data_IF_143565758889
#
_entry.id   IF_143565758889
#
_cell.length_a   1.000
_cell.length_b   1.000
_cell.length_c   1.000
_cell.angle_alpha   90.00
_cell.angle_beta   90.00
_cell.angle_gamma   90.00
#
_symmetry.space_group_name_H-M   'P 1'
#
loop_
_entity.id
_entity.type
_entity.pdbx_description
1 polymer ?
#
# COMPACT_ATOMS: atom_id res chain seq x y z
N UNK A 1 11.10 2.88 -2.49
CA UNK A 1 10.38 2.88 -3.86
C UNK A 1 9.89 1.67 -4.19
N UNK A 2 8.73 1.12 -4.47
CA UNK A 2 7.95 -0.09 -5.05
C UNK A 2 8.98 -0.57 -5.81
N UNK A 3 9.87 -1.81 -5.22
CA UNK A 3 11.55 -2.34 -5.77
C UNK A 3 10.79 -3.42 -7.19
N UNK A 4 9.66 -3.81 -7.52
CA UNK A 4 8.96 -4.76 -7.76
C UNK A 4 8.22 -4.15 -8.93
N UNK A 5 8.78 -3.20 -9.73
CA UNK A 5 8.10 -3.03 -10.80
C UNK A 5 7.75 -3.96 -12.36
N UNK A 6 6.61 -4.00 -12.82
CA UNK A 6 6.63 -4.98 -13.75
C UNK A 6 6.76 -6.58 -13.89
N UNK A 7 7.37 -6.85 -12.38
CA UNK A 7 7.34 -8.45 -12.63
C UNK A 7 6.28 -8.95 -11.92
N UNK A 8 5.19 -10.22 -12.45
CA UNK A 8 4.33 -10.63 -11.97
C UNK A 8 4.30 -11.47 -10.92
N UNK A 9 4.09 -11.46 -9.71
CA UNK A 9 5.11 -12.34 -8.77
C UNK A 9 3.47 -13.30 -8.24
N UNK A 10 3.52 -14.34 -7.49
CA UNK A 10 2.54 -15.28 -7.46
C UNK A 10 2.48 -14.87 -5.60
N UNK A 11 1.60 -13.60 -5.49
CA UNK A 11 1.38 -13.51 -4.16
C UNK A 11 0.74 -13.87 -3.52
N UNK A 12 -0.56 -15.05 -3.38
CA UNK A 12 -0.94 -15.99 -2.85
C UNK A 12 -1.43 -16.80 -3.30
N UNK A 13 -1.54 -17.76 -2.61
CA UNK A 13 -1.43 -19.82 -3.00
C UNK A 13 -2.15 -20.05 -1.73
N UNK A 14 -3.08 -19.92 -1.53
CA UNK A 14 -4.26 -21.11 -0.50
C UNK A 14 -5.47 -21.14 -1.23
N UNK A 15 -5.91 -22.00 0.13
CA UNK A 15 -7.14 -22.85 -0.64
C UNK A 15 -8.36 -22.64 0.41
N UNK A 16 -9.32 -22.05 0.38
CA UNK A 16 -10.64 -21.76 1.21
C UNK A 16 -10.96 -23.20 2.27
N UNK A 17 -11.61 -22.61 3.16
CA UNK A 17 -12.30 -23.79 3.92
C UNK A 17 -13.06 -24.57 3.10
N UNK A 18 -13.67 -24.66 2.27
CA UNK A 18 -14.40 -25.14 1.63
C UNK A 18 -13.80 -26.09 0.25
N UNK A 19 -12.30 -25.81 0.25
CA UNK A 19 -11.42 -26.43 -0.31
C UNK A 19 -10.88 -25.94 -1.85
N UNK A 20 -11.65 -25.00 -2.08
CA UNK A 20 -11.82 -24.53 -3.26
C UNK A 20 -9.95 -23.61 -3.52
N UNK A 21 -9.24 -23.87 -4.73
CA UNK A 21 -7.81 -23.67 -4.98
C UNK A 21 -8.00 -21.87 -5.35
N UNK A 22 -7.26 -21.12 -4.72
CA UNK A 22 -6.92 -19.91 -4.72
C UNK A 22 -5.76 -19.64 -5.39
N UNK A 23 -5.12 -19.16 -6.58
CA UNK A 23 -3.83 -18.54 -6.72
C UNK A 23 -4.02 -17.01 -6.99
N UNK A 24 -3.37 -16.23 -6.85
CA UNK A 24 -3.50 -14.66 -6.69
C UNK A 24 -2.35 -14.49 -7.38
N UNK A 25 -1.95 -13.76 -8.62
CA UNK A 25 -0.48 -12.77 -8.67
C UNK A 25 -0.85 -11.62 -9.05
N UNK A 26 -0.01 -10.94 -8.81
CA UNK A 26 0.65 -9.46 -8.31
C UNK A 26 1.33 -8.87 -9.50
N UNK A 27 0.65 -7.70 -10.01
CA UNK A 27 1.85 -7.05 -10.56
C UNK A 27 1.56 -5.54 -10.21
N UNK A 28 2.56 -4.99 -9.62
CA UNK A 28 3.02 -3.48 -9.23
C UNK A 28 3.15 -2.77 -10.36
N UNK A 29 3.16 -1.25 -10.51
CA UNK A 29 3.56 -0.64 -11.46
C UNK A 29 3.52 1.24 -10.76
N UNK A 30 4.58 1.74 -10.49
CA UNK A 30 4.36 3.25 -9.75
C UNK A 30 4.56 4.40 -11.16
N UNK A 31 3.78 5.38 -10.81
CA UNK A 31 3.52 5.99 -11.71
C UNK A 31 4.25 7.68 -10.75
N UNK A 32 5.53 7.98 -11.11
CA UNK A 32 6.32 8.99 -10.49
C UNK A 32 5.41 10.28 -11.02
N UNK A 33 4.95 10.52 -12.07
CA UNK A 33 4.33 11.84 -12.40
C UNK A 33 2.86 11.99 -11.31
N UNK A 34 1.76 11.35 -11.11
CA UNK A 34 0.95 11.34 -10.24
C UNK A 34 1.01 10.42 -9.14
N UNK A 35 2.20 10.35 -8.23
CA UNK A 35 2.76 9.56 -7.22
C UNK A 35 1.33 8.41 -7.16
N UNK A 36 0.99 7.69 -8.23
CA UNK A 36 0.07 6.29 -7.95
C UNK A 36 1.25 5.05 -8.25
N UNK A 37 0.86 4.48 -7.19
CA UNK A 37 0.82 2.66 -7.33
C UNK A 37 -0.12 2.32 -7.71
N UNK A 38 -0.30 1.61 -9.44
CA UNK A 38 -1.52 0.79 -10.12
C UNK A 38 -1.04 -0.68 -9.19
N UNK A 39 -1.84 -1.46 -8.46
CA UNK A 39 -1.67 -2.60 -8.64
C UNK A 39 -2.90 -3.41 -9.22
N UNK A 40 -2.34 -4.60 -10.09
CA UNK A 40 -3.68 -5.97 -10.82
C UNK A 40 -3.09 -6.60 -10.05
N UNK A 41 -4.36 -7.50 -9.50
CA UNK A 41 -4.87 -8.73 -9.53
C UNK A 41 -4.89 -9.75 -10.31
N UNK A 42 -4.18 -10.66 -10.67
CA UNK A 42 -5.03 -11.75 -11.52
C UNK A 42 -5.43 -13.13 -10.52
N UNK A 43 -6.52 -13.18 -10.37
CA UNK A 43 -7.51 -14.33 -9.39
C UNK A 43 -7.45 -15.63 -10.57
N UNK A 44 -7.05 -16.46 -9.95
CA UNK A 44 -7.21 -18.09 -10.99
C UNK A 44 -8.04 -18.98 -9.06
N UNK A 45 -9.27 -18.56 -9.86
CA UNK A 45 -10.45 -19.52 -8.62
C UNK A 45 -10.77 -21.38 -9.41
N UNK A 46 -10.19 -21.79 -9.04
CA UNK A 46 -10.20 -23.32 -9.64
C UNK A 46 -10.34 -23.25 -11.02
N UNK A 47 -9.56 -22.47 -11.85
CA UNK A 47 -9.30 -22.00 -13.26
C UNK A 47 -10.30 -21.06 -14.26
N UNK A 48 -11.19 -20.41 -12.92
CA UNK A 48 -11.87 -18.98 -13.28
C UNK A 48 -11.10 -18.31 -13.41
N UNK A 49 -10.49 -17.61 -14.52
CA UNK A 49 -9.55 -16.36 -14.45
C UNK A 49 -10.42 -14.71 -13.84
N UNK A 50 -10.47 -14.07 -13.33
CA UNK A 50 -10.46 -12.78 -13.31
C UNK A 50 -9.74 -11.71 -12.85
N UNK A 51 -9.92 -10.44 -12.82
CA UNK A 51 -8.55 -9.28 -12.87
C UNK A 51 -9.27 -8.12 -12.24
N UNK A 52 -8.51 -7.82 -10.92
CA UNK A 52 -8.83 -6.46 -10.19
C UNK A 52 -7.65 -5.60 -10.09
N UNK A 53 -7.96 -4.35 -10.08
CA UNK A 53 -7.33 -2.88 -10.03
C UNK A 53 -7.56 -2.57 -9.03
N UNK A 54 -6.64 -1.64 -8.61
CA UNK A 54 -6.66 -1.13 -7.39
C UNK A 54 -5.33 0.35 -7.56
N UNK A 55 -6.11 1.56 -7.33
CA UNK A 55 -4.87 2.52 -7.42
C UNK A 55 -4.74 3.45 -5.71
N UNK A 56 -3.38 3.47 -5.26
CA UNK A 56 -2.90 3.94 -4.43
C UNK A 56 -1.78 5.04 -4.85
N UNK A 57 -2.23 6.43 -4.04
CA UNK A 57 -1.51 7.53 -4.19
C UNK A 57 -0.64 7.66 -2.79
N UNK A 58 1.08 6.95 -3.37
CA UNK A 58 2.13 7.22 -2.09
C UNK A 58 2.65 8.55 -2.43
N UNK A 59 2.00 9.15 -1.04
CA UNK A 59 2.84 10.22 -0.24
C UNK A 59 4.17 10.43 -0.24
N UNK A 60 5.41 11.25 -0.34
CA UNK A 60 6.74 11.24 0.07
C UNK A 60 6.84 11.60 1.79
N UNK A 61 7.55 10.92 2.86
CA UNK A 61 7.08 11.32 4.09
C UNK A 61 7.48 12.80 4.00
N UNK A 62 7.99 13.50 4.27
CA UNK A 62 8.09 14.88 3.65
C UNK A 62 7.10 15.54 3.16
N UNK A 63 6.59 15.18 2.09
CA UNK A 63 5.16 15.77 1.61
C UNK A 63 3.71 15.64 2.40
N UNK A 64 3.88 14.35 2.86
CA UNK A 64 2.41 14.42 4.11
C UNK A 64 2.65 14.66 5.02
N UNK A 65 3.86 15.24 5.60
CA UNK A 65 3.95 15.94 6.84
C UNK A 65 3.55 17.21 6.29
N UNK A 66 4.03 18.13 5.18
CA UNK A 66 3.60 19.27 4.79
C UNK A 66 2.06 19.67 4.62
N UNK A 67 1.88 18.61 3.81
CA UNK A 67 0.26 18.66 3.17
C UNK A 67 -0.54 18.46 4.62
N UNK A 68 -0.19 17.66 5.73
CA UNK A 68 -0.74 17.85 7.05
C UNK A 68 -0.36 18.73 7.95
N UNK A 69 0.14 19.95 7.92
CA UNK A 69 0.39 21.24 8.85
C UNK A 69 0.06 22.09 7.79
N UNK A 70 -0.12 22.21 6.12
CA UNK A 70 -0.90 23.21 5.70
C UNK A 70 -2.15 23.17 5.61
N UNK A 71 -2.65 22.15 6.16
CA UNK A 71 -4.35 21.83 5.97
C UNK A 71 -4.60 21.83 7.73
N UNK A 72 -3.97 22.27 8.57
CA UNK A 72 -4.14 23.01 10.35
C UNK A 72 -4.05 21.71 11.09
N UNK A 73 -3.63 20.78 10.62
CA UNK A 73 -3.43 19.71 11.59
C UNK A 73 -1.46 19.62 12.08
N UNK A 74 -1.56 19.58 13.39
CA UNK A 74 -0.34 19.65 14.46
C UNK A 74 -0.08 17.96 14.63
N UNK A 75 1.03 17.45 14.20
CA UNK A 75 1.85 16.47 13.89
C UNK A 75 1.97 15.74 15.41
N UNK A 76 1.43 14.67 16.55
CA UNK A 76 2.00 14.69 17.84
C UNK A 76 2.84 13.18 17.52
N UNK A 77 2.41 12.20 16.82
CA UNK A 77 3.19 11.24 16.76
C UNK A 77 3.11 10.64 15.02
N UNK A 78 4.20 9.88 14.42
CA UNK A 78 4.57 9.41 13.50
C UNK A 78 5.25 8.24 13.53
N UNK A 79 4.54 6.97 13.33
CA UNK A 79 4.90 5.49 13.66
C UNK A 79 5.13 4.91 12.05
N UNK A 80 6.07 3.67 12.30
CA UNK A 80 6.05 2.74 11.19
C UNK A 80 5.14 1.65 11.40
N UNK A 81 4.47 1.10 12.32
CA UNK A 81 3.73 0.16 12.08
C UNK A 81 2.67 0.61 13.27
N UNK A 82 1.35 -0.39 13.56
CA UNK A 82 0.67 -0.11 14.44
C UNK A 82 0.57 -0.14 15.72
N UNK A 83 2.19 -0.95 16.33
CA UNK A 83 2.87 -0.94 17.66
C UNK A 83 3.04 0.01 17.72
N UNK A 84 2.39 0.86 17.15
CA UNK A 84 3.51 2.40 17.50
C UNK A 84 5.22 2.24 17.56
N UNK A 85 5.79 1.65 16.68
CA UNK A 85 6.98 1.55 16.62
C UNK A 85 7.63 2.84 15.62
N UNK A 86 8.69 3.11 15.92
CA UNK A 86 9.32 4.45 15.34
C UNK A 86 9.30 4.01 13.62
N UNK A 87 8.76 5.60 13.33
CA UNK A 87 8.89 5.36 11.36
C UNK A 87 10.69 5.42 10.99
N UNK A 88 10.83 4.38 10.32
CA UNK A 88 11.98 4.65 10.38
C UNK A 88 12.49 4.40 8.55
N UNK A 89 13.69 4.12 7.99
CA UNK A 89 13.42 3.66 6.34
C UNK A 89 12.73 2.75 5.68
N UNK A 90 12.83 1.50 6.36
CA UNK A 90 12.49 0.14 6.50
C UNK A 90 11.15 0.14 6.63
N UNK A 91 10.53 1.00 7.21
CA UNK A 91 9.02 1.06 7.76
C UNK A 91 8.04 1.05 6.31
N UNK A 92 7.33 -0.12 6.40
CA UNK A 92 6.42 -0.28 5.27
C UNK A 92 5.08 0.61 5.23
N UNK A 93 4.83 1.28 5.93
CA UNK A 93 3.29 2.47 6.37
C UNK A 93 4.18 3.58 6.96
N UNK A 94 3.28 4.88 6.68
CA UNK A 94 3.57 6.13 7.77
C UNK A 94 2.26 6.06 8.13
N UNK A 95 2.21 6.72 9.65
CA UNK A 95 1.13 6.22 10.01
C UNK A 95 1.32 7.52 11.57
N UNK A 96 0.22 8.20 11.10
CA UNK A 96 0.50 9.72 11.62
C UNK A 96 -0.45 10.03 12.88
N UNK A 97 -0.63 10.28 14.20
CA UNK A 97 -1.57 10.98 14.82
C UNK A 97 -1.62 12.55 15.04
N UNK A 98 -2.88 12.91 15.33
CA UNK A 98 -2.51 14.50 14.54
C UNK A 98 -3.57 15.02 15.50
N UNK A 99 -4.08 16.17 15.69
CA UNK A 99 -4.36 17.41 16.36
C UNK A 99 -5.27 18.20 15.19
N UNK A 100 -6.30 18.77 15.38
CA UNK A 100 -6.33 19.86 15.01
C UNK A 100 -4.98 21.07 15.41
N UNK A 101 -4.79 21.96 14.81
CA UNK A 101 -3.67 23.18 14.54
C UNK A 101 -4.73 24.18 15.51
N UNK A 102 -4.40 24.65 16.05
CA UNK A 102 -5.16 26.15 17.01
C UNK A 102 -4.93 27.52 16.17
#
# INVERSE_FOLDING_TARGET
MVERERVSTEAFNFRTADGKRIVVRETCQYHALTQVNRVRWHFDIEGVESIEEFGMRCYYPLELELLLKYNGFRILHKFGTFEEEPFVEESKKQIFVCSPAE
#
